data_IF_940373574991
#
_entry.id   IF_940373574991
#
_cell.length_a   1.000
_cell.length_b   1.000
_cell.length_c   1.000
_cell.angle_alpha   90.00
_cell.angle_beta   90.00
_cell.angle_gamma   90.00
#
_symmetry.space_group_name_H-M   'P 1'
#
loop_
_entity.id
_entity.type
_entity.pdbx_description
1 polymer ?
#
# COMPACT_ATOMS: atom_id res chain seq x y z
N UNK A 1 28.94 -1.58 32.30
CA UNK A 1 27.59 -1.17 30.92
C UNK A 1 26.81 -1.12 32.05
N UNK A 2 26.42 0.32 31.97
CA UNK A 2 24.86 0.61 32.20
C UNK A 2 24.05 -0.81 31.79
N UNK A 3 22.90 -1.14 32.67
CA UNK A 3 21.78 -2.29 32.07
C UNK A 3 20.23 -1.30 31.96
N UNK A 4 19.89 -1.58 30.97
CA UNK A 4 18.60 -0.62 30.77
C UNK A 4 17.44 -1.93 31.16
N UNK A 5 16.49 -1.13 31.63
CA UNK A 5 15.14 -1.90 31.49
C UNK A 5 13.69 -1.55 30.56
N UNK A 6 13.75 -2.97 29.90
CA UNK A 6 12.48 -3.10 29.00
C UNK A 6 11.28 -3.59 29.32
N UNK A 7 10.41 -3.46 28.87
CA UNK A 7 9.30 -4.06 29.21
C UNK A 7 8.71 -4.48 28.05
N UNK A 8 8.29 -6.17 28.17
CA UNK A 8 7.82 -7.00 26.47
C UNK A 8 6.96 -8.20 27.54
N UNK A 9 5.47 -8.34 27.05
CA UNK A 9 4.44 -8.76 27.06
C UNK A 9 4.13 -8.76 28.84
N UNK A 10 4.27 -7.45 29.36
CA UNK A 10 4.33 -7.43 30.79
C UNK A 10 4.98 -7.75 31.69
N UNK A 11 5.83 -8.21 31.17
CA UNK A 11 7.42 -8.58 31.86
C UNK A 11 9.03 -7.25 31.52
N UNK A 12 9.54 -7.40 32.71
CA UNK A 12 10.24 -6.61 32.99
C UNK A 12 11.74 -7.56 32.28
N UNK A 13 13.03 -7.12 31.54
CA UNK A 13 14.22 -7.50 31.25
C UNK A 13 14.98 -6.55 31.39
N UNK A 14 16.05 -6.68 31.52
CA UNK A 14 17.06 -5.46 31.00
C UNK A 14 18.30 -6.37 30.39
N UNK A 15 18.60 -5.24 29.59
CA UNK A 15 20.20 -5.33 28.31
C UNK A 15 21.05 -3.99 29.03
N UNK A 16 21.90 -4.76 27.92
CA UNK A 16 22.96 -3.55 27.56
C UNK A 16 22.50 -2.20 27.55
N UNK A 17 22.98 -1.18 27.63
CA UNK A 17 22.65 -0.09 26.85
C UNK A 17 22.92 0.05 24.70
N UNK A 18 23.87 -0.46 24.54
CA UNK A 18 24.34 -0.53 23.14
C UNK A 18 23.40 -1.51 22.60
N UNK A 19 22.03 -2.40 22.82
CA UNK A 19 21.24 -3.58 22.78
C UNK A 19 20.58 -2.95 21.43
N UNK A 20 20.23 -3.63 20.29
CA UNK A 20 18.97 -3.21 19.73
C UNK A 20 18.12 -4.27 19.27
N UNK A 21 16.94 -3.69 19.03
CA UNK A 21 15.48 -4.66 18.75
C UNK A 21 15.86 -5.84 18.40
N UNK A 22 16.95 -5.47 17.01
CA UNK A 22 17.23 -7.21 16.52
C UNK A 22 17.93 -7.73 17.61
N UNK A 23 18.95 -7.88 18.79
CA UNK A 23 19.49 -8.29 19.35
C UNK A 23 18.75 -8.83 20.01
N UNK A 24 17.12 -7.96 20.49
CA UNK A 24 15.88 -8.90 21.78
C UNK A 24 15.54 -9.26 21.08
N UNK A 25 15.23 -9.68 19.65
CA UNK A 25 14.33 -10.55 18.78
C UNK A 25 14.55 -11.55 18.54
N UNK A 26 16.00 -11.85 19.07
CA UNK A 26 16.69 -13.17 18.89
C UNK A 26 16.12 -13.86 20.20
N UNK A 27 15.79 -13.77 21.37
CA UNK A 27 15.48 -13.66 22.28
C UNK A 27 14.19 -14.67 22.27
N UNK A 28 12.73 -13.78 21.79
CA UNK A 28 11.97 -14.01 21.63
C UNK A 28 11.34 -14.46 20.07
N UNK A 29 12.18 -15.06 19.80
CA UNK A 29 12.08 -15.34 18.26
C UNK A 29 10.79 -16.38 18.08
N UNK A 30 11.11 -17.53 19.45
CA UNK A 30 10.26 -18.59 19.22
C UNK A 30 8.52 -18.33 19.51
N UNK A 31 8.52 -17.19 20.19
CA UNK A 31 7.28 -16.53 20.16
C UNK A 31 6.52 -16.12 18.87
N UNK A 32 6.85 -16.38 17.53
CA UNK A 32 6.28 -16.19 16.63
C UNK A 32 6.63 -17.00 15.85
N UNK A 33 5.89 -17.66 14.47
CA UNK A 33 5.36 -18.59 13.74
C UNK A 33 6.36 -17.87 12.43
N UNK A 34 6.59 -16.69 12.17
CA UNK A 34 7.32 -16.35 11.01
C UNK A 34 8.79 -15.77 11.44
N UNK A 35 9.49 -15.10 10.25
CA UNK A 35 10.22 -14.33 10.84
C UNK A 35 10.16 -12.85 11.49
N UNK A 36 10.45 -12.34 12.37
CA UNK A 36 10.36 -10.68 13.04
C UNK A 36 11.03 -9.77 12.15
N UNK A 37 9.77 -9.19 11.69
CA UNK A 37 10.69 -7.87 10.62
C UNK A 37 10.78 -6.61 11.01
N UNK A 38 9.89 -6.48 12.07
CA UNK A 38 9.34 -4.85 12.63
C UNK A 38 9.55 -4.81 14.20
N UNK A 39 10.18 -4.10 14.68
CA UNK A 39 9.65 -3.95 16.24
C UNK A 39 8.40 -2.50 16.79
N UNK A 40 8.56 -2.50 17.67
CA UNK A 40 7.79 -1.12 18.24
C UNK A 40 8.42 -0.84 19.61
N UNK A 41 8.42 0.36 19.89
CA UNK A 41 9.15 0.69 20.78
C UNK A 41 8.45 2.04 20.94
N UNK A 42 7.24 1.89 22.63
CA UNK A 42 6.48 3.29 23.35
C UNK A 42 5.76 3.13 22.08
N UNK A 43 5.02 2.83 21.64
CA UNK A 43 3.95 3.23 20.30
C UNK A 43 4.49 3.20 19.01
N UNK A 44 5.81 3.31 18.55
CA UNK A 44 6.41 3.90 17.46
C UNK A 44 7.08 2.65 17.23
N UNK A 45 6.65 2.39 15.70
CA UNK A 45 8.01 1.24 14.34
C UNK A 45 9.09 1.46 14.57
N UNK A 46 9.93 0.70 14.37
CA UNK A 46 11.38 0.87 14.50
C UNK A 46 11.84 0.25 13.50
N UNK A 47 12.72 -0.03 12.62
CA UNK A 47 13.91 -0.94 12.29
C UNK A 47 14.33 -1.62 13.21
N UNK A 48 14.50 -2.99 13.35
CA UNK A 48 15.15 -3.64 14.37
C UNK A 48 16.68 -3.57 14.10
N UNK A 49 17.28 -2.59 13.36
CA UNK A 49 18.50 -2.03 13.96
C UNK A 49 19.07 -0.69 15.06
N UNK A 50 17.47 -0.64 15.37
CA UNK A 50 17.05 0.51 16.07
C UNK A 50 17.69 0.41 17.75
N UNK A 51 18.29 0.97 18.34
CA UNK A 51 18.85 1.16 19.69
C UNK A 51 17.95 1.29 20.97
N UNK A 52 17.45 0.27 21.91
CA UNK A 52 16.60 0.72 22.69
C UNK A 52 16.60 1.85 23.54
N UNK A 53 15.71 2.48 24.37
CA UNK A 53 15.92 3.29 25.15
C UNK A 53 15.37 2.88 26.72
N UNK A 54 15.92 3.74 27.82
CA UNK A 54 15.42 3.34 28.96
C UNK A 54 13.97 2.98 29.09
N UNK A 55 13.56 2.03 30.37
CA UNK A 55 11.86 1.75 30.53
C UNK A 55 11.34 1.66 29.14
N UNK A 56 11.69 1.28 27.91
CA UNK A 56 10.66 1.34 27.04
C UNK A 56 10.18 -0.28 27.28
N UNK A 57 8.76 0.43 26.34
CA UNK A 57 8.10 -0.96 26.18
C UNK A 57 8.20 -1.36 24.42
N UNK A 58 8.31 -2.89 24.16
CA UNK A 58 9.05 -3.05 23.39
C UNK A 58 7.80 -4.28 22.83
N UNK A 59 7.44 -4.31 21.36
CA UNK A 59 6.64 -5.17 21.14
C UNK A 59 7.18 -5.70 19.62
N UNK A 60 7.59 -6.87 19.32
CA UNK A 60 7.67 -7.63 17.88
C UNK A 60 6.69 -8.11 17.26
N UNK A 61 6.87 -7.48 15.36
CA UNK A 61 5.94 -7.79 14.42
C UNK A 61 6.59 -8.79 13.50
N UNK A 62 6.44 -10.29 13.20
CA UNK A 62 6.59 -11.44 12.40
C UNK A 62 5.67 -10.49 10.64
N UNK A 63 6.17 -10.90 9.61
CA UNK A 63 5.94 -10.61 8.31
C UNK A 63 4.28 -11.15 8.05
N UNK A 64 3.59 -11.95 9.09
CA UNK A 64 2.13 -12.16 8.65
C UNK A 64 1.35 -11.43 9.45
N UNK A 65 2.05 -10.34 10.35
CA UNK A 65 1.22 -9.69 10.88
C UNK A 65 0.97 -8.50 10.48
N UNK A 66 -0.20 -7.62 10.46
CA UNK A 66 -0.42 -6.15 9.42
C UNK A 66 0.45 -5.28 9.46
N UNK A 67 1.50 -4.65 10.85
CA UNK A 67 2.50 -4.62 10.66
C UNK A 67 3.52 -4.62 9.68
N UNK A 68 3.90 -5.87 10.09
CA UNK A 68 5.22 -6.32 9.14
C UNK A 68 4.87 -6.95 8.02
N UNK A 69 3.61 -6.88 7.28
CA UNK A 69 3.09 -7.40 6.41
C UNK A 69 3.66 -6.25 5.51
N UNK A 70 3.12 -4.93 6.01
CA UNK A 70 3.19 -3.70 5.26
C UNK A 70 5.04 -3.44 4.64
N UNK A 71 5.95 -3.53 5.75
CA UNK A 71 7.11 -3.11 5.72
C UNK A 71 7.48 -4.73 4.66
N UNK A 72 7.20 -5.92 4.78
CA UNK A 72 7.72 -6.78 4.23
C UNK A 72 7.41 -6.69 2.27
N UNK A 73 5.95 -5.74 2.30
CA UNK A 73 6.00 -5.00 0.81
C UNK A 73 6.07 -4.05 0.15
N UNK A 74 6.57 -2.99 1.42
CA UNK A 74 7.30 -1.91 0.77
C UNK A 74 8.94 -2.23 0.59
N UNK A 75 9.66 -3.11 1.54
CA UNK A 75 10.98 -4.18 1.15
C UNK A 75 11.27 -4.56 -0.06
N UNK A 76 9.91 -5.44 -1.09
CA UNK A 76 9.94 -5.87 -1.78
C UNK A 76 9.68 -4.79 -2.94
N UNK A 77 9.06 -3.57 -2.71
CA UNK A 77 8.36 -2.60 -3.49
C UNK A 77 10.07 -2.38 -4.03
N UNK A 78 10.76 -1.99 -2.79
CA UNK A 78 12.25 -0.78 -3.31
C UNK A 78 13.01 -1.64 -3.80
N UNK A 79 13.06 -3.07 -3.52
CA UNK A 79 14.54 -3.91 -4.07
C UNK A 79 13.36 -4.41 -5.63
N UNK A 80 12.83 -4.21 -5.98
CA UNK A 80 12.19 -4.15 -7.15
C UNK A 80 12.47 -3.06 -7.92
N UNK A 81 11.96 -1.91 -7.17
CA UNK A 81 12.71 -0.89 -7.94
C UNK A 81 14.15 -0.24 -8.37
N UNK A 82 15.09 -0.92 -7.38
CA UNK A 82 16.18 -1.49 -7.90
C UNK A 82 16.54 -2.04 -8.87
N UNK A 83 16.25 -3.20 -9.01
CA UNK A 83 16.44 -4.32 -9.84
C UNK A 83 15.79 -3.39 -11.33
N UNK A 84 14.66 -2.90 -11.21
CA UNK A 84 13.78 -2.12 -12.80
C UNK A 84 15.09 -1.08 -13.38
N UNK A 85 15.81 0.16 -12.36
CA UNK A 85 16.47 0.78 -12.48
C UNK A 85 17.90 0.25 -13.30
N UNK A 86 18.31 -0.86 -12.42
CA UNK A 86 19.76 -1.65 -12.74
C UNK A 86 19.77 -2.04 -14.21
N UNK A 87 18.05 -2.83 -14.43
CA UNK A 87 18.32 -3.92 -15.41
C UNK A 87 17.97 -2.85 -16.67
N UNK A 88 16.76 -1.91 -16.93
CA UNK A 88 16.41 -1.35 -17.60
C UNK A 88 16.36 0.10 -17.75
N UNK A 89 16.65 0.70 -16.66
CA UNK A 89 16.86 1.48 -16.51
C UNK A 89 15.55 2.55 -16.52
N UNK A 90 14.51 1.87 -15.68
CA UNK A 90 13.26 2.71 -15.61
C UNK A 90 12.74 2.35 -14.13
N UNK A 91 12.12 3.33 -14.09
CA UNK A 91 11.49 3.71 -12.67
C UNK A 91 9.63 2.68 -12.80
N UNK A 92 9.65 2.20 -11.63
CA UNK A 92 8.35 1.54 -11.53
C UNK A 92 6.92 2.45 -10.73
N UNK A 93 5.65 2.20 -10.88
CA UNK A 93 4.95 2.99 -10.56
C UNK A 93 4.06 1.89 -9.93
N UNK A 94 4.18 2.15 -8.44
CA UNK A 94 3.14 1.23 -7.88
C UNK A 94 1.84 1.76 -7.63
N UNK A 95 0.22 1.19 -8.28
CA UNK A 95 -0.60 1.96 -8.64
C UNK A 95 -1.43 1.69 -7.22
N UNK A 96 -1.94 0.37 -7.25
CA UNK A 96 -3.00 -0.05 -6.07
C UNK A 96 -2.87 -1.69 -5.84
N UNK A 97 -3.67 -1.86 -5.22
CA UNK A 97 -3.89 -3.24 -4.46
C UNK A 97 -4.58 -4.12 -5.44
N UNK A 98 -4.49 -5.10 -5.56
CA UNK A 98 -5.66 -6.11 -6.36
C UNK A 98 -5.36 -7.27 -6.36
N UNK A 99 -6.46 -8.04 -5.91
CA UNK A 99 -6.77 -9.13 -5.28
C UNK A 99 -6.02 -9.72 -4.28
N UNK A 100 -4.80 -9.98 -4.42
CA UNK A 100 -3.99 -10.48 -3.53
C UNK A 100 -2.39 -9.97 -3.41
N UNK A 101 -2.36 -9.05 -4.36
CA UNK A 101 -0.86 -8.24 -5.16
C UNK A 101 -1.12 -6.61 -5.00
N UNK A 102 -0.34 -6.52 -5.50
CA UNK A 102 0.18 -4.74 -5.82
C UNK A 102 0.15 -5.00 -7.63
N UNK A 103 -0.40 -4.04 -8.18
CA UNK A 103 -0.61 -3.89 -9.63
C UNK A 103 0.78 -2.47 -9.69
N UNK A 104 1.45 -2.90 -10.99
CA UNK A 104 2.39 -2.20 -11.17
C UNK A 104 3.00 -1.90 -12.40
N UNK A 105 3.15 -0.40 -13.21
CA UNK A 105 3.13 -0.13 -13.99
C UNK A 105 4.83 -0.03 -14.51
N UNK A 106 5.32 0.46 -15.60
CA UNK A 106 6.50 0.44 -16.04
C UNK A 106 6.79 1.09 -17.57
N UNK A 107 7.62 2.18 -17.61
CA UNK A 107 7.40 2.91 -18.84
C UNK A 107 8.38 1.88 -19.88
N UNK A 108 8.75 0.69 -19.70
CA UNK A 108 9.52 -0.01 -20.36
C UNK A 108 8.98 -0.98 -20.44
N UNK A 109 9.26 -1.40 -22.02
CA UNK A 109 8.64 -2.73 -22.37
C UNK A 109 9.15 -4.07 -21.81
N UNK A 110 8.11 -4.99 -20.95
CA UNK A 110 8.58 -6.10 -20.71
C UNK A 110 7.63 -7.24 -21.08
N UNK A 111 8.68 -8.04 -21.32
CA UNK A 111 8.33 -9.76 -21.39
C UNK A 111 7.87 -10.48 -20.23
N UNK A 112 7.88 -11.40 -20.47
CA UNK A 112 7.47 -12.93 -19.52
C UNK A 112 9.13 -13.29 -19.07
N UNK A 113 10.08 -12.99 -20.26
CA UNK A 113 11.47 -13.73 -20.13
C UNK A 113 12.42 -12.51 -19.32
N UNK A 114 11.80 -11.16 -19.35
CA UNK A 114 12.52 -9.86 -19.14
C UNK A 114 11.93 -10.13 -17.71
N UNK A 115 10.98 -10.14 -16.92
CA UNK A 115 10.31 -10.86 -15.76
C UNK A 115 10.83 -11.85 -14.56
N UNK A 116 11.18 -12.74 -15.60
CA UNK A 116 12.24 -13.86 -15.05
C UNK A 116 13.32 -13.57 -15.00
N UNK A 117 14.12 -13.03 -15.68
CA UNK A 117 15.21 -12.30 -15.31
C UNK A 117 15.32 -11.24 -13.98
N UNK A 118 14.27 -10.08 -14.01
CA UNK A 118 14.25 -9.47 -12.62
C UNK A 118 13.79 -10.30 -11.71
N UNK A 119 12.91 -11.98 -11.71
CA UNK A 119 13.18 -11.78 -10.37
C UNK A 119 14.06 -12.75 -10.23
N UNK A 120 15.14 -13.23 -11.12
CA UNK A 120 16.14 -14.09 -10.68
C UNK A 120 17.21 -13.08 -10.17
N UNK A 121 17.28 -11.39 -10.29
CA UNK A 121 18.31 -10.89 -9.93
C UNK A 121 17.36 -10.00 -8.54
N UNK A 122 16.23 -10.49 -8.36
CA UNK A 122 15.54 -10.31 -7.21
C UNK A 122 16.30 -11.23 -5.72
N UNK A 123 16.31 -12.40 -6.57
CA UNK A 123 16.59 -13.56 -5.80
C UNK A 123 18.04 -13.56 -5.10
N UNK A 124 18.66 -13.00 -6.17
CA UNK A 124 20.11 -12.93 -5.92
C UNK A 124 20.56 -12.08 -4.76
N UNK A 125 19.82 -10.81 -4.85
CA UNK A 125 20.09 -9.78 -3.65
C UNK A 125 19.72 -10.08 -2.50
N UNK A 126 18.34 -10.99 -2.40
CA UNK A 126 17.83 -11.46 -1.14
C UNK A 126 18.81 -12.34 -0.63
N UNK A 127 19.40 -13.50 -1.57
CA UNK A 127 20.24 -14.16 -1.18
C UNK A 127 21.76 -13.35 -0.62
N UNK A 128 22.10 -12.39 -1.49
CA UNK A 128 23.44 -11.57 -0.58
C UNK A 128 23.08 -11.08 0.45
N UNK A 129 21.70 -11.11 0.96
CA UNK A 129 21.58 -10.45 2.21
C UNK A 129 21.89 -8.79 2.80
N UNK A 130 21.80 -8.02 1.74
CA UNK A 130 22.05 -6.52 1.54
C UNK A 130 21.46 -6.05 2.30
N UNK A 131 22.28 -5.46 3.12
CA UNK A 131 21.65 -4.27 4.20
C UNK A 131 20.82 -3.25 3.65
N UNK A 132 19.69 -2.74 3.94
CA UNK A 132 18.58 -1.53 3.76
C UNK A 132 19.00 -0.85 4.72
N UNK A 133 19.64 0.48 4.81
CA UNK A 133 20.16 1.65 5.43
C UNK A 133 19.26 2.94 5.45
N UNK A 134 18.21 3.06 6.46
CA UNK A 134 17.95 4.53 7.05
C UNK A 134 19.00 5.90 6.95
N UNK A 135 18.91 6.72 6.55
CA UNK A 135 19.25 8.06 6.74
C UNK A 135 18.02 8.97 7.30
N UNK A 136 17.99 10.04 7.98
CA UNK A 136 17.24 11.48 8.29
C UNK A 136 18.53 11.98 7.73
N UNK A 137 17.46 12.81 6.68
CA UNK A 137 18.27 13.86 5.82
C UNK A 137 17.50 15.11 5.70
N UNK A 138 18.10 16.12 5.63
CA UNK A 138 17.50 17.60 5.21
C UNK A 138 16.69 17.44 4.13
N UNK A 139 14.98 17.69 3.82
CA UNK A 139 14.23 18.13 3.32
C UNK A 139 14.88 18.29 1.98
N UNK A 140 15.78 19.72 1.95
CA UNK A 140 16.14 20.28 1.14
C UNK A 140 17.27 18.88 0.09
N UNK A 141 17.94 19.02 0.93
CA UNK A 141 18.78 17.73 0.68
C UNK A 141 18.28 16.15 -0.33
N UNK A 142 17.45 16.00 0.16
CA UNK A 142 16.35 15.08 -0.20
C UNK A 142 15.83 15.04 -1.88
N UNK A 143 15.25 17.04 -2.09
CA UNK A 143 14.73 17.62 -2.88
C UNK A 143 16.06 17.29 -3.95
N UNK A 144 17.16 17.93 -3.76
CA UNK A 144 18.70 18.33 -4.79
C UNK A 144 18.61 16.81 -5.46
N UNK A 145 18.73 15.74 -4.37
CA UNK A 145 18.70 14.32 -4.75
C UNK A 145 17.72 13.89 -6.26
N UNK A 146 16.78 14.39 -5.55
CA UNK A 146 15.32 13.82 -6.78
C UNK A 146 15.73 14.71 -7.87
N UNK A 147 16.08 15.79 -7.76
CA UNK A 147 16.44 16.22 -8.73
C UNK A 147 17.45 15.76 -9.83
N UNK A 148 18.52 15.85 -8.63
CA UNK A 148 19.68 15.47 -9.63
C UNK A 148 19.85 13.82 -10.93
N UNK A 149 18.40 12.96 -9.87
CA UNK A 149 17.61 11.91 -11.02
C UNK A 149 16.76 11.93 -11.76
N UNK A 150 16.34 13.17 -11.93
CA UNK A 150 15.20 13.26 -12.86
C UNK A 150 13.53 12.72 -12.35
N UNK A 151 13.85 12.72 -10.94
CA UNK A 151 12.09 11.91 -10.51
C UNK A 151 11.48 13.46 -9.67
N UNK A 152 11.22 13.82 -10.77
CA UNK A 152 10.15 15.10 -10.45
C UNK A 152 9.04 14.53 -9.92
N UNK A 153 8.13 13.85 -9.58
CA UNK A 153 7.36 13.09 -8.21
C UNK A 153 7.70 13.38 -7.10
N UNK A 154 9.20 12.55 -6.57
CA UNK A 154 9.36 12.49 -5.47
C UNK A 154 9.94 14.27 -5.29
N UNK A 155 10.32 14.91 -5.89
CA UNK A 155 10.51 16.76 -5.94
C UNK A 155 9.47 16.88 -5.50
N UNK A 156 7.88 17.36 -5.98
CA UNK A 156 6.77 17.58 -5.74
C UNK A 156 6.53 17.32 -5.04
N UNK A 157 6.14 15.80 -3.94
CA UNK A 157 5.98 15.53 -3.45
C UNK A 157 6.33 16.16 -1.84
N UNK A 158 7.81 16.17 -2.04
CA UNK A 158 9.28 16.69 -1.00
C UNK A 158 8.63 18.08 -0.82
N UNK A 159 7.90 18.85 -1.59
CA UNK A 159 7.78 20.51 -1.93
C UNK A 159 6.55 20.83 -1.04
N UNK A 160 5.53 20.03 -0.94
CA UNK A 160 4.39 20.30 0.07
C UNK A 160 4.73 19.41 1.36
N UNK A 161 5.97 18.54 1.63
CA UNK A 161 6.10 18.42 3.04
C UNK A 161 6.20 19.26 3.73
N UNK A 162 5.66 19.62 5.58
CA UNK A 162 5.80 20.23 6.12
C UNK A 162 7.17 19.79 6.73
N UNK A 163 7.45 18.53 6.94
CA UNK A 163 8.72 18.12 7.72
C UNK A 163 10.13 18.99 7.18
N UNK A 164 10.75 19.26 7.98
CA UNK A 164 12.15 19.53 7.99
C UNK A 164 13.86 18.48 7.35
N UNK A 165 12.92 17.55 8.12
CA UNK A 165 14.05 16.30 7.84
C UNK A 165 12.74 14.91 7.15
N UNK A 166 13.50 13.97 6.60
CA UNK A 166 13.00 12.74 5.81
C UNK A 166 14.04 11.53 6.14
N UNK A 167 13.13 10.15 5.98
CA UNK A 167 13.49 9.20 5.98
C UNK A 167 14.16 8.78 4.65
N UNK A 168 15.46 8.89 3.98
CA UNK A 168 15.71 8.05 2.51
C UNK A 168 16.30 6.60 3.58
N UNK A 169 15.59 5.72 2.41
CA UNK A 169 16.16 4.63 2.93
C UNK A 169 17.40 4.04 1.24
N UNK A 170 18.65 3.54 2.09
CA UNK A 170 19.63 2.97 0.63
C UNK A 170 19.82 1.75 0.94
N UNK A 171 19.78 1.36 -0.54
CA UNK A 171 20.18 -0.03 -1.12
C UNK A 171 21.40 0.09 -2.13
N UNK A 172 22.31 -0.44 -1.50
CA UNK A 172 23.70 -0.01 -2.46
C UNK A 172 23.79 1.24 -2.90
N UNK A 173 23.57 1.79 -4.21
CA UNK A 173 23.61 2.74 -4.92
C UNK A 173 22.22 3.56 -5.12
N UNK A 174 20.96 3.13 -4.72
CA UNK A 174 19.84 3.46 -4.66
C UNK A 174 19.43 4.60 -3.70
N UNK A 175 18.84 5.30 -3.15
CA UNK A 175 18.12 6.02 -2.73
C UNK A 175 16.56 5.82 -2.56
N UNK A 176 15.73 5.96 -1.41
CA UNK A 176 14.22 6.21 -1.96
C UNK A 176 13.68 6.62 -0.79
N UNK A 177 12.45 6.69 -1.02
CA UNK A 177 11.67 7.69 0.34
C UNK A 177 10.45 6.59 0.67
N UNK A 178 10.22 6.48 1.88
CA UNK A 178 9.29 5.69 2.22
C UNK A 178 8.52 6.47 3.57
N UNK A 179 7.42 6.41 3.70
CA UNK A 179 6.62 6.33 4.83
C UNK A 179 6.67 5.79 5.88
N UNK A 180 6.78 4.50 5.77
CA UNK A 180 6.99 3.28 6.64
C UNK A 180 7.63 2.77 6.72
N UNK A 181 8.57 1.90 8.13
CA UNK A 181 9.76 1.76 8.04
C UNK A 181 10.07 0.27 7.05
N UNK A 182 11.44 -0.07 7.05
CA UNK A 182 11.57 -1.35 6.12
C UNK A 182 12.10 -2.08 6.49
N UNK A 183 12.58 -3.42 6.05
CA UNK A 183 13.27 -4.32 6.72
C UNK A 183 15.03 -4.04 7.09
N UNK A 184 15.95 -4.44 7.83
CA UNK A 184 16.84 -3.73 8.13
C UNK A 184 17.78 -4.67 6.71
N UNK A 185 17.39 -5.56 5.57
CA UNK A 185 18.01 -6.35 5.00
C UNK A 185 16.89 -7.07 4.14
N UNK A 186 17.51 -7.26 2.84
CA UNK A 186 17.28 -8.06 1.52
C UNK A 186 16.59 -9.38 1.78
N UNK A 187 17.69 -9.87 2.60
CA UNK A 187 17.30 -11.18 3.39
C UNK A 187 16.25 -11.91 3.88
N UNK A 188 15.68 -11.17 4.36
CA UNK A 188 14.28 -11.19 4.68
C UNK A 188 12.83 -11.39 3.93
N UNK A 189 13.37 -11.09 2.62
CA UNK A 189 11.96 -10.77 1.73
C UNK A 189 12.25 -12.06 0.86
N UNK A 190 11.99 -13.22 1.37
CA UNK A 190 12.08 -14.48 0.55
C UNK A 190 10.84 -14.79 -0.23
N UNK A 191 9.82 -14.88 -0.18
CA UNK A 191 8.00 -14.78 -0.73
C UNK A 191 8.14 -13.81 -1.21
N UNK A 192 8.12 -14.22 -2.58
CA UNK A 192 7.57 -13.33 -4.14
C UNK A 192 7.24 -14.08 -5.11
N UNK A 193 6.27 -13.35 -5.85
CA UNK A 193 5.81 -13.48 -6.63
C UNK A 193 5.83 -12.79 -7.89
N UNK A 194 6.45 -12.43 -9.11
CA UNK A 194 6.01 -11.33 -10.05
C UNK A 194 5.54 -12.34 -10.71
N UNK A 195 4.30 -11.27 -11.20
CA UNK A 195 2.79 -11.81 -12.46
C UNK A 195 3.11 -11.16 -13.64
N UNK A 196 3.16 -11.10 -14.94
CA UNK A 196 2.65 -10.89 -16.20
C UNK A 196 1.39 -10.43 -16.31
N UNK A 197 1.12 -9.11 -16.44
CA UNK A 197 -0.02 -8.57 -16.87
C UNK A 197 -0.18 -8.38 -18.44
N UNK A 198 0.53 -7.31 -18.71
CA UNK A 198 0.92 -6.88 -20.39
C UNK A 198 2.31 -6.26 -20.28
N UNK A 199 2.67 -5.72 -21.69
CA UNK A 199 3.79 -5.60 -22.07
C UNK A 199 4.51 -4.16 -21.50
N UNK A 200 3.26 -3.46 -20.44
CA UNK A 200 4.14 -2.11 -19.40
C UNK A 200 3.33 -2.43 -17.62
N UNK A 201 3.34 -3.81 -17.43
CA UNK A 201 2.59 -4.08 -16.27
C UNK A 201 2.83 -5.48 -15.80
N UNK A 202 2.65 -5.55 -14.63
CA UNK A 202 2.81 -6.70 -13.40
C UNK A 202 2.43 -6.48 -12.14
N UNK A 203 2.12 -7.53 -11.76
CA UNK A 203 1.85 -7.91 -9.95
C UNK A 203 2.32 -8.50 -9.11
N UNK A 204 2.85 -7.74 -8.34
CA UNK A 204 3.89 -8.53 -7.28
C UNK A 204 3.06 -9.14 -6.08
N UNK A 205 3.23 -10.16 -6.44
CA UNK A 205 2.52 -11.30 -5.03
C UNK A 205 3.42 -11.58 -4.13
N UNK A 206 2.84 -11.17 -2.44
CA UNK A 206 3.57 -11.69 -1.40
C UNK A 206 2.52 -12.15 -0.39
N UNK A 207 3.07 -12.14 1.15
CA UNK A 207 2.66 -13.18 1.87
C UNK A 207 1.66 -12.26 2.23
N UNK A 208 -0.03 -12.93 2.52
CA UNK A 208 -0.97 -12.36 2.01
C UNK A 208 -2.10 -12.81 3.82
N UNK A 209 -1.87 -12.25 4.70
CA UNK A 209 -1.91 -11.89 6.07
C UNK A 209 -3.65 -12.48 5.75
N UNK A 210 -4.58 -12.25 5.53
CA UNK A 210 -5.87 -12.41 5.50
C UNK A 210 -6.20 -13.61 5.13
N UNK A 211 -5.41 -14.61 4.11
CA UNK A 211 -5.80 -15.27 3.62
C UNK A 211 -4.79 -16.48 4.12
N UNK A 212 -3.39 -16.21 5.15
CA UNK A 212 -2.80 -16.96 5.60
C UNK A 212 -2.18 -17.82 5.06
N UNK A 213 -1.75 -17.28 3.71
CA UNK A 213 -0.77 -18.00 2.91
C UNK A 213 0.60 -17.42 2.02
N UNK A 214 1.33 -17.69 2.58
CA UNK A 214 2.83 -17.32 2.11
C UNK A 214 2.73 -16.47 0.63
N UNK A 215 2.04 -17.73 -0.36
CA UNK A 215 2.42 -16.79 -1.68
C UNK A 215 0.81 -17.42 -2.42
N UNK A 216 -0.11 -16.39 -2.36
CA UNK A 216 -1.19 -16.92 -2.94
C UNK A 216 -1.14 -17.22 -4.45
N UNK A 217 -2.09 -17.18 -5.01
CA UNK A 217 -2.14 -17.60 -6.66
C UNK A 217 -2.99 -15.87 -7.50
N UNK A 218 -2.19 -15.44 -7.59
CA UNK A 218 -3.08 -14.15 -8.27
C UNK A 218 -4.12 -14.54 -9.17
N UNK A 219 -5.16 -14.24 -8.96
CA UNK A 219 -6.70 -13.94 -10.52
C UNK A 219 -6.72 -12.89 -10.54
N UNK A 220 -6.83 -12.92 -12.18
CA UNK A 220 -7.55 -11.78 -12.96
C UNK A 220 -9.00 -11.24 -12.70
N UNK A 221 -9.57 -10.55 -12.33
CA UNK A 221 -10.64 -9.88 -12.25
C UNK A 221 -10.83 -8.73 -13.66
N UNK A 222 -11.19 -9.27 -14.90
CA UNK A 222 -11.48 -8.77 -15.69
C UNK A 222 -11.76 -7.28 -15.74
N UNK A 223 -13.47 -7.33 -15.15
CA UNK A 223 -13.68 -6.24 -14.69
C UNK A 223 -13.69 -4.93 -13.66
N UNK A 224 -12.91 -5.58 -12.62
CA UNK A 224 -12.56 -4.33 -11.81
C UNK A 224 -10.93 -4.16 -12.55
N UNK A 225 -10.48 -4.66 -13.36
CA UNK A 225 -8.95 -4.02 -13.81
C UNK A 225 -9.42 -3.16 -14.88
N UNK A 226 -10.06 -3.06 -15.31
CA UNK A 226 -10.64 -2.60 -16.49
C UNK A 226 -11.36 -1.12 -15.80
N UNK A 227 -11.99 -1.22 -14.72
CA UNK A 227 -12.24 0.08 -13.72
C UNK A 227 -11.32 0.97 -13.29
N UNK A 228 -10.27 0.27 -12.52
CA UNK A 228 -9.39 0.98 -12.14
C UNK A 228 -8.27 1.98 -13.62
N UNK A 229 -8.32 0.77 -14.33
CA UNK A 229 -7.56 1.56 -15.87
C UNK A 229 -8.13 2.33 -16.39
N UNK A 230 -9.38 2.30 -16.47
CA UNK A 230 -10.45 3.58 -16.48
C UNK A 230 -10.11 5.06 -15.72
N UNK A 231 -10.12 4.65 -14.84
CA UNK A 231 -10.04 5.71 -13.33
C UNK A 231 -8.79 6.32 -13.89
N UNK A 232 -7.97 5.53 -13.69
CA UNK A 232 -6.09 5.70 -13.55
C UNK A 232 -5.80 6.61 -15.54
N UNK A 233 -6.23 6.38 -16.41
CA UNK A 233 -6.40 7.37 -18.12
C UNK A 233 -7.17 8.41 -17.35
N UNK A 234 -8.22 8.57 -16.98
CA UNK A 234 -8.97 10.02 -16.57
C UNK A 234 -8.09 10.51 -15.36
N UNK A 235 -7.24 10.36 -14.83
CA UNK A 235 -6.44 11.16 -13.22
C UNK A 235 -4.98 11.22 -13.96
N UNK A 236 -4.94 10.38 -15.21
CA UNK A 236 -3.52 11.14 -16.39
C UNK A 236 -4.11 12.05 -17.07
N UNK A 237 -5.04 12.20 -17.67
CA UNK A 237 -5.57 13.48 -18.55
C UNK A 237 -5.91 14.41 -18.16
N UNK A 238 -6.44 14.87 -16.54
CA UNK A 238 -6.39 15.57 -15.71
C UNK A 238 -5.24 16.12 -14.71
N UNK A 239 -3.73 15.41 -14.86
CA UNK A 239 -2.48 15.80 -14.03
C UNK A 239 -2.68 15.27 -12.76
N UNK A 240 -3.41 14.37 -12.55
CA UNK A 240 -3.81 14.19 -11.10
C UNK A 240 -3.58 12.86 -10.79
N UNK A 241 -2.80 11.99 -11.37
CA UNK A 241 -2.10 10.69 -11.09
C UNK A 241 -1.71 10.17 -9.88
N UNK A 242 -1.16 11.15 -9.46
CA UNK A 242 -0.95 11.32 -8.18
C UNK A 242 -0.57 12.24 -6.94
N UNK A 243 -0.12 12.43 -5.70
CA UNK A 243 -0.59 13.28 -5.10
C UNK A 243 0.15 14.37 -4.72
N UNK A 244 1.22 14.38 -5.74
CA UNK A 244 2.11 15.63 -6.07
C UNK A 244 1.17 16.63 -7.51
N UNK A 245 0.87 15.71 -8.48
CA UNK A 245 -0.46 16.39 -9.20
C UNK A 245 -1.88 16.89 -8.33
N UNK A 246 -2.35 16.50 -7.64
CA UNK A 246 -3.10 16.94 -7.04
C UNK A 246 -2.62 17.92 -5.70
N UNK A 247 -1.79 17.70 -5.11
CA UNK A 247 -1.21 18.87 -4.78
C UNK A 247 -0.83 20.22 -5.25
N UNK A 248 -0.70 20.33 -6.26
CA UNK A 248 -0.15 21.53 -7.80
C UNK A 248 -1.54 21.81 -7.54
N UNK A 249 -2.79 21.27 -8.05
CA UNK A 249 -4.21 21.93 -8.33
C UNK A 249 -4.45 22.18 -6.94
N UNK A 250 -4.36 22.20 -5.78
CA UNK A 250 -4.52 22.77 -4.66
C UNK A 250 -3.86 23.94 -4.36
N UNK A 251 -3.20 24.37 -4.63
CA UNK A 251 -2.01 25.51 -4.59
C UNK A 251 -2.03 26.43 -5.07
N UNK A 252 -2.35 26.12 -6.27
CA UNK A 252 -2.83 26.52 -7.71
C UNK A 252 -4.39 27.20 -7.81
N UNK A 253 -5.02 26.86 -6.48
CA UNK A 253 -6.81 27.07 -6.95
C UNK A 253 -7.36 26.48 -8.05
N UNK A 254 -7.00 25.36 -8.92
CA UNK A 254 -7.80 24.93 -9.70
C UNK A 254 -8.06 23.22 -9.35
N UNK A 255 -8.22 23.22 -7.65
CA UNK A 255 -8.83 22.41 -7.28
C UNK A 255 -10.33 22.00 -7.75
N UNK A 256 -11.38 23.38 -7.69
CA UNK A 256 -12.60 23.04 -8.08
C UNK A 256 -12.98 22.31 -9.30
N UNK A 257 -12.48 22.86 -10.12
CA UNK A 257 -12.39 22.24 -11.18
C UNK A 257 -12.37 20.79 -11.74
N UNK A 258 -11.08 20.11 -10.76
CA UNK A 258 -11.08 18.57 -10.75
C UNK A 258 -12.55 17.80 -9.77
N UNK A 259 -12.88 19.05 -8.74
CA UNK A 259 -14.21 18.48 -8.29
C UNK A 259 -15.43 18.34 -9.06
N UNK A 260 -15.75 19.45 -9.87
CA UNK A 260 -16.84 19.56 -10.96
C UNK A 260 -16.41 18.29 -11.78
N UNK A 261 -15.25 18.77 -12.63
CA UNK A 261 -15.42 17.05 -13.13
C UNK A 261 -15.85 15.69 -12.72
N UNK A 262 -14.84 15.16 -11.94
CA UNK A 262 -15.18 14.30 -11.12
C UNK A 262 -16.96 13.82 -10.57
N UNK A 263 -17.43 14.64 -10.08
CA UNK A 263 -19.25 14.87 -9.73
C UNK A 263 -19.81 14.86 -11.15
N UNK A 264 -19.34 15.56 -12.50
CA UNK A 264 -20.00 15.28 -13.42
C UNK A 264 -19.98 14.07 -13.88
N UNK A 265 -18.82 13.31 -14.27
CA UNK A 265 -18.65 11.72 -14.75
C UNK A 265 -19.22 10.62 -13.64
N UNK A 266 -19.26 10.97 -12.61
CA UNK A 266 -20.26 10.26 -11.64
C UNK A 266 -21.47 10.35 -12.20
N UNK A 267 -21.95 11.12 -11.98
CA UNK A 267 -23.64 11.70 -12.34
C UNK A 267 -24.04 10.72 -13.72
N UNK A 268 -22.79 11.42 -15.11
CA UNK A 268 -22.84 10.50 -15.91
C UNK A 268 -23.45 9.09 -16.39
N UNK A 269 -22.26 8.46 -15.23
CA UNK A 269 -21.90 6.78 -14.85
C UNK A 269 -23.62 6.61 -14.48
N UNK A 270 -23.56 6.98 -13.16
CA UNK A 270 -24.98 6.70 -12.63
C UNK A 270 -26.67 6.59 -13.77
N UNK A 271 -25.95 8.09 -14.34
CA UNK A 271 -27.89 7.79 -15.44
C UNK A 271 -27.79 7.14 -16.58
N UNK A 272 -26.59 6.40 -16.74
CA UNK A 272 -26.36 5.62 -17.86
C UNK A 272 -26.77 4.29 -16.99
N UNK A 273 -26.25 3.99 -16.11
CA UNK A 273 -26.41 2.68 -15.43
C UNK A 273 -28.18 2.66 -15.08
N UNK A 274 -28.69 4.04 -14.77
CA UNK A 274 -30.22 4.04 -14.35
C UNK A 274 -30.79 4.02 -16.47
N UNK A 275 -30.41 3.94 -17.22
CA UNK A 275 -30.83 4.12 -18.31
C UNK A 275 -31.11 2.35 -18.80
N UNK A 276 -30.08 1.90 -18.43
CA UNK A 276 -29.69 0.59 -18.72
C UNK A 276 -30.60 -0.41 -18.05
N UNK A 277 -30.97 0.10 -16.80
CA UNK A 277 -31.51 -0.50 -15.90
C UNK A 277 -33.34 -0.88 -16.43
N UNK A 278 -33.42 1.27 -16.57
CA UNK A 278 -34.90 1.17 -17.45
C UNK A 278 -35.50 0.50 -18.58
N UNK A 279 -34.56 0.51 -19.24
CA UNK A 279 -34.72 -0.81 -20.07
C UNK A 279 -34.75 -1.95 -20.35
N UNK A 280 -34.07 -2.49 -19.11
CA UNK A 280 -34.44 -4.02 -19.15
C UNK A 280 -35.12 -4.41 -17.11
N UNK A 281 -36.84 -4.57 -18.10
CA UNK A 281 -37.61 -5.37 -17.37
C UNK A 281 -37.59 -5.98 -16.68
N UNK A 282 -36.90 -7.25 -16.75
CA UNK A 282 -36.30 -8.28 -15.85
C UNK A 282 -35.51 -8.04 -14.80
N UNK A 283 -34.42 -6.55 -14.48
CA UNK A 283 -34.02 -6.13 -13.17
C UNK A 283 -35.05 -6.23 -12.31
N UNK A 284 -35.02 -6.34 -11.04
CA UNK A 284 -35.91 -6.28 -9.88
C UNK A 284 -35.48 -5.90 -9.05
N UNK A 285 -34.27 -6.35 -8.63
CA UNK A 285 -33.06 -6.13 -7.40
C UNK A 285 -31.77 -5.52 -8.02
N UNK A 286 -31.27 -4.25 -7.19
CA UNK A 286 -30.10 -3.88 -7.47
C UNK A 286 -29.78 -4.40 -6.58
N UNK A 287 -28.14 -4.81 -6.24
CA UNK A 287 -27.30 -4.68 -5.07
C UNK A 287 -26.30 -3.58 -5.27
N UNK A 288 -26.06 -2.81 -3.74
CA UNK A 288 -25.15 -1.53 -4.18
C UNK A 288 -24.53 -2.27 -2.75
N UNK A 289 -23.09 -2.54 -3.33
CA UNK A 289 -21.80 -2.72 -2.16
C UNK A 289 -21.07 -2.40 -2.42
N UNK A 290 -19.80 -2.22 -0.99
CA UNK A 290 -18.21 -1.62 -0.84
C UNK A 290 -17.92 -1.35 0.58
N UNK A 291 -16.81 -1.38 0.76
CA UNK A 291 -15.90 -0.32 2.32
C UNK A 291 -16.88 0.49 2.47
N UNK A 292 -16.43 0.69 4.05
CA UNK A 292 -17.10 2.24 4.91
C UNK A 292 -17.20 2.88 4.16
N UNK A 293 -17.40 4.05 4.40
CA UNK A 293 -17.23 5.24 3.83
C UNK A 293 -16.99 5.40 2.11
N UNK A 294 -17.21 4.20 1.49
CA UNK A 294 -17.16 4.47 -0.10
C UNK A 294 -18.05 5.14 -1.02
N UNK A 295 -19.11 5.76 0.17
CA UNK A 295 -20.52 6.67 -0.72
C UNK A 295 -21.58 5.56 -1.16
N UNK A 296 -21.40 4.79 -0.87
CA UNK A 296 -22.15 3.68 -1.11
C UNK A 296 -23.98 4.27 -0.97
N UNK A 297 -24.56 4.73 0.04
CA UNK A 297 -25.62 5.61 0.09
C UNK A 297 -26.24 6.86 -0.54
N UNK A 298 -24.89 7.56 -0.91
CA UNK A 298 -25.08 8.71 -1.55
C UNK A 298 -25.41 8.07 -3.01
N UNK A 299 -24.89 7.20 -3.22
CA UNK A 299 -24.88 6.41 -4.73
C UNK A 299 -26.01 5.89 -5.10
N UNK A 300 -26.76 4.76 -4.03
CA UNK A 300 -27.94 4.43 -4.16
C UNK A 300 -28.99 5.73 -3.53
N UNK A 301 -29.09 6.51 -2.94
CA UNK A 301 -29.98 8.02 -3.38
C UNK A 301 -29.69 8.86 -5.02
N UNK A 302 -28.45 8.77 -5.65
CA UNK A 302 -28.46 9.48 -7.06
C UNK A 302 -29.34 8.69 -7.38
N UNK A 303 -28.83 6.92 -8.14
CA UNK A 303 -29.10 6.01 -8.27
C UNK A 303 -31.06 6.48 -8.56
N UNK A 304 -31.54 6.30 -7.30
CA UNK A 304 -32.77 6.10 -7.38
C UNK A 304 -33.71 7.19 -8.00
N UNK A 305 -32.93 8.65 -7.34
CA UNK A 305 -33.37 10.01 -8.58
C UNK A 305 -33.11 9.75 -9.66
N UNK A 306 -32.59 9.32 -10.82
CA UNK A 306 -32.43 8.76 -11.70
C UNK A 306 -33.77 7.99 -12.35
N UNK A 307 -33.24 6.94 -11.32
CA UNK A 307 -34.28 6.05 -11.67
C UNK A 307 -35.80 6.28 -11.76
N UNK A 308 -36.21 7.45 -10.71
CA UNK A 308 -37.13 8.25 -10.41
C UNK A 308 -37.49 8.99 -12.01
N UNK A 309 -36.45 9.25 -12.94
CA UNK A 309 -36.75 10.36 -13.98
C UNK A 309 -37.34 9.49 -15.11
N UNK A 310 -36.83 7.71 -15.51
CA UNK A 310 -37.29 7.11 -16.11
C UNK A 310 -38.79 6.51 -16.08
N UNK A 311 -39.33 6.80 -14.78
CA UNK A 311 -40.47 6.47 -14.55
C UNK A 311 -41.13 5.35 -13.96
N UNK A 312 -39.77 5.11 -13.26
CA UNK A 312 -39.36 3.73 -12.24
C UNK A 312 -40.15 4.22 -10.80
N UNK A 313 -40.04 3.28 -9.92
CA UNK A 313 -40.31 3.73 -8.41
C UNK A 313 -39.85 2.87 -7.33
N UNK A 314 -38.22 3.17 -7.72
CA UNK A 314 -37.51 2.02 -6.65
C UNK A 314 -37.84 2.10 -5.02
N UNK A 315 -37.56 1.36 -4.23
CA UNK A 315 -37.18 1.70 -2.81
C UNK A 315 -36.18 1.12 -2.19
N UNK A 316 -35.26 2.22 -1.85
CA UNK A 316 -33.88 1.58 -1.01
C UNK A 316 -34.19 1.09 0.05
N UNK A 317 -33.13 0.22 0.62
CA UNK A 317 -33.06 -0.60 1.74
C UNK A 317 -31.64 -0.43 1.93
N UNK A 318 -31.98 -0.11 2.93
CA UNK A 318 -30.47 0.10 4.37
C UNK A 318 -29.84 -1.47 4.88
N UNK A 319 -28.63 -2.24 4.64
CA UNK A 319 -28.71 -3.45 5.08
C UNK A 319 -28.24 -3.28 6.98
N UNK A 320 -27.76 -1.79 6.67
CA UNK A 320 -27.49 -1.42 8.03
C UNK A 320 -28.50 -0.85 8.93
N UNK A 321 -29.81 -0.94 8.58
CA UNK A 321 -31.42 -0.76 9.36
C UNK A 321 -31.97 -2.19 10.06
N UNK A 322 -31.13 -3.34 9.56
CA UNK A 322 -31.37 -4.64 10.22
C UNK A 322 -30.06 -4.82 10.97
N UNK A 323 -29.26 -4.54 11.60
CA UNK A 323 -28.17 -4.78 12.24
C UNK A 323 -29.05 -4.92 13.42
N UNK A 324 -28.31 -5.78 14.65
CA UNK A 324 -28.64 -5.65 16.44
C UNK A 324 -27.77 -4.94 16.96
N UNK A 325 -28.05 -4.33 18.41
CA UNK A 325 -26.49 -3.74 19.40
C UNK A 325 -25.95 -4.78 19.13
N UNK A 326 -24.79 -4.10 19.16
CA UNK A 326 -23.10 -4.98 19.16
C UNK A 326 -23.31 -5.78 20.51
N UNK A 327 -23.71 -5.68 21.54
CA UNK A 327 -24.36 -6.14 23.04
C UNK A 327 -24.89 -7.71 22.27
N UNK A 328 -25.94 -7.63 21.77
CA UNK A 328 -26.67 -8.37 21.29
C UNK A 328 -26.32 -9.64 20.12
N UNK A 329 -25.14 -8.94 19.26
CA UNK A 329 -24.88 -9.52 18.17
C UNK A 329 -24.10 -11.11 18.37
N UNK A 330 -24.72 -12.63 17.75
CA UNK A 330 -24.35 -13.40 17.90
C UNK A 330 -22.64 -13.12 18.09
N UNK A 331 -21.58 -14.41 18.74
CA UNK A 331 -20.40 -14.49 18.68
C UNK A 331 -20.56 -15.75 17.71
N UNK A 332 -19.44 -15.38 17.06
CA UNK A 332 -18.48 -16.88 16.79
C UNK A 332 -17.73 -17.82 17.38
N UNK A 333 -17.92 -19.16 17.20
CA UNK A 333 -17.17 -19.61 18.13
C UNK A 333 -15.56 -18.99 18.47
N UNK A 334 -15.16 -18.67 18.04
CA UNK A 334 -13.89 -17.58 18.71
C UNK A 334 -14.01 -16.04 18.76
N UNK A 335 -15.04 -16.04 19.01
CA UNK A 335 -15.08 -14.43 19.88
C UNK A 335 -15.36 -13.51 18.64
#
# INVERSE_FOLDING_TARGET
MEELKIVYREKEYSYPEETTLLDISKDFKDNYEDKIIIGEMNGRLLELNSKITPNAHIEFYDYMSSYGNRVYENGLIFILSKVFMDELKSEIEVKYSIDKGVYIKTSKRITEEILKNISNEIKNLIKKDVPIQKSLVNRIDAINYYKSVGNMDKVNILKYSINTNVNLYRLENMYDYFFSPLPISTGCLKEFKLTYIDSHSLVLGYPNIYSKVKLPVYKHHENLFNEFKNYDNWCEKLGVQNISGLNERVSTGSIDDIVLLSENIQNNNLFTIAKNISSNKNIKLILIAGPSSSGKTTTSKKLELFLKGFGLNPKSLSVDDYFVDREKTPLLEDG
#
